data_IF_709557945721
#
_entry.id   IF_709557945721
#
_cell.length_a   1.000
_cell.length_b   1.000
_cell.length_c   1.000
_cell.angle_alpha   90.00
_cell.angle_beta   90.00
_cell.angle_gamma   90.00
#
_symmetry.space_group_name_H-M   'P 1'
#
loop_
_entity.id
_entity.type
_entity.pdbx_description
1 polymer ?
#
# COMPACT_ATOMS: atom_id res chain seq x y z
N UNK A 1 38.22 -49.63 0.87
CA UNK A 1 38.53 -49.77 -0.67
C UNK A 1 37.25 -50.13 -0.95
N UNK A 2 35.83 -49.86 -0.29
CA UNK A 2 35.47 -48.56 -0.99
C UNK A 2 34.75 -49.16 -2.70
N UNK A 3 33.28 -49.20 -2.08
CA UNK A 3 32.62 -47.83 -2.36
C UNK A 3 31.31 -48.20 -1.31
N UNK A 4 30.47 -47.10 -0.46
CA UNK A 4 29.45 -47.04 0.48
C UNK A 4 28.13 -46.26 -0.43
N UNK A 5 27.39 -46.66 0.00
CA UNK A 5 26.13 -46.59 -0.39
C UNK A 5 25.30 -45.19 -0.37
N UNK A 6 25.04 -44.98 -1.95
CA UNK A 6 24.05 -44.21 -2.20
C UNK A 6 22.51 -44.64 -1.47
N UNK A 7 22.07 -43.99 -0.27
CA UNK A 7 20.97 -44.30 0.44
C UNK A 7 20.71 -42.85 1.21
N UNK A 8 19.85 -41.85 0.77
CA UNK A 8 18.85 -41.09 1.43
C UNK A 8 18.33 -41.03 0.79
N UNK A 9 17.69 -42.22 0.40
CA UNK A 9 15.54 -41.68 0.09
C UNK A 9 14.17 -41.05 0.19
N UNK A 10 13.53 -40.67 -0.57
CA UNK A 10 12.63 -39.53 -0.33
C UNK A 10 11.35 -40.13 1.16
N UNK A 11 11.59 -39.15 1.95
CA UNK A 11 10.25 -38.79 2.35
C UNK A 11 9.41 -38.08 1.90
N UNK A 12 8.53 -38.60 1.04
CA UNK A 12 7.58 -38.17 0.22
C UNK A 12 6.52 -37.43 1.03
N UNK A 13 5.97 -36.67 -0.10
CA UNK A 13 5.03 -35.48 0.75
C UNK A 13 4.13 -36.14 1.76
N UNK A 14 3.90 -37.67 1.48
CA UNK A 14 2.40 -38.49 1.87
C UNK A 14 2.93 -38.27 3.65
N UNK A 15 3.98 -38.86 4.29
CA UNK A 15 4.72 -38.86 5.11
C UNK A 15 4.79 -37.72 6.11
N UNK A 16 5.38 -36.44 5.20
CA UNK A 16 5.18 -35.04 6.16
C UNK A 16 3.72 -34.78 6.34
N UNK A 17 3.11 -35.03 5.64
CA UNK A 17 1.51 -34.60 5.90
C UNK A 17 0.96 -35.52 7.25
N UNK A 18 1.53 -36.92 7.43
CA UNK A 18 0.90 -37.79 8.12
C UNK A 18 1.91 -37.61 9.86
N UNK A 19 3.07 -36.72 9.28
CA UNK A 19 3.52 -36.66 10.82
C UNK A 19 2.94 -35.35 11.56
N UNK A 20 2.53 -34.72 10.49
CA UNK A 20 2.23 -33.50 11.13
C UNK A 20 0.30 -33.88 11.73
N UNK A 21 -0.52 -34.17 11.27
CA UNK A 21 -1.08 -34.85 10.91
C UNK A 21 -1.39 -35.59 12.67
N UNK A 22 -0.21 -36.46 13.03
CA UNK A 22 -0.35 -37.38 14.44
C UNK A 22 0.23 -35.91 15.15
N UNK A 23 1.02 -35.35 15.18
CA UNK A 23 1.75 -34.35 15.92
C UNK A 23 0.22 -33.25 16.50
N UNK A 24 -0.54 -32.80 15.20
CA UNK A 24 -1.81 -31.64 15.53
C UNK A 24 -2.79 -32.66 16.44
N UNK A 25 -2.71 -33.98 16.74
CA UNK A 25 -4.20 -34.74 17.00
C UNK A 25 -3.21 -34.54 18.82
N UNK A 26 -2.15 -34.79 18.99
CA UNK A 26 -1.07 -34.91 20.44
C UNK A 26 -1.39 -33.74 20.90
N UNK A 27 -1.22 -32.54 20.40
CA UNK A 27 -1.64 -31.24 20.54
C UNK A 27 -2.52 -30.50 20.93
N UNK A 28 -3.68 -30.91 20.00
CA UNK A 28 -4.83 -30.55 20.10
C UNK A 28 -6.67 -31.35 20.46
N UNK A 29 -7.78 -30.74 20.73
CA UNK A 29 -8.32 -31.85 21.11
C UNK A 29 -9.55 -31.80 20.21
N UNK A 30 -9.75 -32.51 20.30
CA UNK A 30 -10.80 -33.53 18.87
C UNK A 30 -11.27 -32.48 18.29
N UNK A 31 -12.05 -31.61 19.08
CA UNK A 31 -12.85 -30.49 18.00
C UNK A 31 -11.57 -29.24 17.50
N UNK A 32 -11.24 -28.57 18.15
CA UNK A 32 -10.25 -27.97 17.56
C UNK A 32 -9.03 -28.27 16.59
N UNK A 33 -8.71 -29.47 16.74
CA UNK A 33 -8.23 -30.78 15.65
C UNK A 33 -9.29 -30.32 14.53
N UNK A 34 -10.49 -30.95 14.60
CA UNK A 34 -11.27 -30.78 13.13
C UNK A 34 -11.89 -29.86 12.97
N UNK A 35 -11.55 -28.57 13.66
CA UNK A 35 -12.01 -27.09 12.89
C UNK A 35 -10.72 -26.78 12.40
N UNK A 36 -9.77 -26.64 13.13
CA UNK A 36 -8.36 -26.26 12.65
C UNK A 36 -8.16 -27.29 10.97
N UNK A 37 -8.79 -28.69 10.69
CA UNK A 37 -8.76 -28.99 9.41
C UNK A 37 -9.69 -28.42 8.31
N UNK A 38 -11.14 -28.59 9.11
CA UNK A 38 -11.57 -27.78 8.24
C UNK A 38 -11.49 -26.18 7.26
N UNK A 39 -11.03 -25.27 7.89
CA UNK A 39 -10.22 -24.06 7.43
C UNK A 39 -9.41 -23.91 7.08
N UNK A 40 -8.20 -25.33 6.98
CA UNK A 40 -7.42 -25.55 5.91
C UNK A 40 -7.85 -26.13 4.89
N UNK A 41 -9.36 -27.06 4.54
CA UNK A 41 -9.70 -26.97 3.79
C UNK A 41 -10.43 -26.13 2.97
N UNK A 42 -11.04 -25.27 3.67
CA UNK A 42 -11.91 -23.85 3.40
C UNK A 42 -10.69 -22.98 2.56
N UNK A 43 -9.77 -22.90 3.47
CA UNK A 43 -8.45 -21.84 2.86
C UNK A 43 -8.24 -22.59 1.54
N UNK A 44 -8.11 -24.07 1.34
CA UNK A 44 -7.63 -24.24 -0.05
C UNK A 44 -8.26 -24.60 -1.55
N UNK A 45 -9.75 -23.91 -0.71
CA UNK A 45 -10.40 -23.81 -1.61
C UNK A 45 -10.80 -22.33 -2.32
N UNK A 46 -10.54 -21.89 -1.33
CA UNK A 46 -10.69 -20.26 -1.61
C UNK A 46 -11.49 -19.75 -0.99
N UNK A 47 -12.35 -20.41 0.21
CA UNK A 47 -13.66 -19.93 0.60
C UNK A 47 -13.21 -19.06 1.91
N UNK A 48 -12.09 -19.01 2.39
CA UNK A 48 -11.77 -17.84 3.77
C UNK A 48 -10.32 -17.30 2.81
N UNK A 49 -10.15 -16.44 3.55
CA UNK A 49 -9.20 -15.46 3.09
C UNK A 49 -7.56 -15.82 3.90
N UNK A 50 -6.67 -15.04 3.50
CA UNK A 50 -5.30 -15.67 4.00
C UNK A 50 -5.83 -14.96 5.69
N UNK A 51 -6.17 -14.21 6.24
CA UNK A 51 -6.42 -13.73 7.17
C UNK A 51 -7.11 -14.67 8.30
N UNK A 52 -8.25 -15.03 7.83
CA UNK A 52 -8.93 -15.72 8.30
C UNK A 52 -8.16 -17.33 8.93
N UNK A 53 -7.85 -17.82 7.86
CA UNK A 53 -6.84 -19.04 8.34
C UNK A 53 -5.80 -18.65 9.24
N UNK A 54 -5.22 -17.90 8.90
CA UNK A 54 -3.96 -17.27 9.60
C UNK A 54 -4.01 -16.97 11.23
N UNK A 55 -5.36 -16.11 11.17
CA UNK A 55 -6.78 -15.90 12.77
C UNK A 55 -6.67 -17.40 13.58
N UNK A 56 -6.93 -18.45 12.76
CA UNK A 56 -7.45 -19.67 13.19
C UNK A 56 -5.86 -20.74 13.67
N UNK A 57 -5.26 -20.33 13.10
CA UNK A 57 -3.85 -21.00 13.37
C UNK A 57 -2.85 -20.50 14.24
N UNK A 58 -3.02 -19.25 14.69
CA UNK A 58 -2.22 -18.33 15.68
C UNK A 58 -3.32 -18.64 16.91
N UNK A 59 -5.05 -18.67 16.88
CA UNK A 59 -5.38 -19.16 17.75
C UNK A 59 -5.06 -20.34 18.49
N UNK A 60 -4.98 -21.61 17.74
CA UNK A 60 -4.51 -22.54 17.96
C UNK A 60 -3.27 -23.10 18.54
N UNK A 61 -2.34 -22.11 18.02
CA UNK A 61 -1.36 -21.87 19.12
C UNK A 61 -1.00 -21.23 20.20
N UNK A 62 -1.67 -19.96 20.61
CA UNK A 62 -2.14 -19.48 21.96
C UNK A 62 -2.98 -20.42 22.82
N UNK A 63 -4.41 -21.02 22.42
CA UNK A 63 -5.03 -21.16 23.46
C UNK A 63 -4.83 -22.94 23.06
N UNK A 64 -4.35 -23.41 22.22
CA UNK A 64 -4.79 -24.85 21.65
C UNK A 64 -3.49 -26.10 22.06
N UNK A 65 -2.33 -25.19 22.17
CA UNK A 65 -1.06 -26.11 22.63
C UNK A 65 -0.27 -26.13 21.45
N UNK A 66 -0.60 -25.90 20.24
CA UNK A 66 -0.02 -25.44 19.23
C UNK A 66 1.67 -25.51 19.21
N UNK A 67 2.57 -26.08 19.03
CA UNK A 67 3.89 -25.61 18.90
C UNK A 67 4.17 -24.53 18.07
N UNK A 68 4.87 -23.70 17.88
CA UNK A 68 5.61 -22.92 16.77
C UNK A 68 6.18 -23.24 15.27
N UNK A 69 6.71 -24.63 15.79
CA UNK A 69 7.39 -25.71 14.53
C UNK A 69 6.11 -26.04 14.34
N UNK A 70 4.77 -26.85 14.87
CA UNK A 70 4.20 -27.26 14.52
C UNK A 70 2.88 -26.45 13.63
N UNK A 71 2.92 -25.09 14.27
CA UNK A 71 2.21 -24.40 13.27
C UNK A 71 3.06 -23.64 11.45
N UNK A 72 4.61 -23.60 11.81
CA UNK A 72 5.27 -23.43 10.95
C UNK A 72 5.17 -24.60 10.05
N UNK A 73 4.84 -25.80 10.49
CA UNK A 73 5.16 -27.07 9.62
C UNK A 73 3.73 -27.00 8.90
N UNK A 74 2.33 -26.62 9.72
CA UNK A 74 1.12 -26.66 8.45
C UNK A 74 1.20 -25.28 7.77
N UNK A 75 2.02 -24.33 7.77
CA UNK A 75 2.27 -23.37 6.68
C UNK A 75 3.34 -23.99 5.76
N UNK A 76 4.27 -24.52 5.89
CA UNK A 76 5.00 -25.45 5.09
C UNK A 76 4.03 -26.29 4.11
N UNK A 77 3.26 -26.96 4.70
CA UNK A 77 2.62 -27.89 3.80
C UNK A 77 1.61 -27.49 2.78
N UNK A 78 1.24 -26.20 3.36
CA UNK A 78 0.27 -25.26 2.04
C UNK A 78 0.86 -25.25 0.76
N UNK A 79 -0.32 -25.83 -0.35
CA UNK A 79 0.40 -26.32 -1.61
C UNK A 79 1.50 -25.17 -2.58
N UNK A 80 0.59 -23.69 -2.08
CA UNK A 80 1.24 -22.43 -3.16
C UNK A 80 1.95 -21.85 -2.14
N UNK A 81 3.43 -21.40 -3.04
CA UNK A 81 4.23 -20.41 -2.31
C UNK A 81 4.08 -19.15 -1.67
N UNK A 82 3.07 -18.39 -2.73
CA UNK A 82 2.40 -17.62 -2.61
C UNK A 82 1.65 -17.61 -1.10
N UNK A 83 0.30 -18.39 -0.87
CA UNK A 83 0.24 -18.47 0.25
C UNK A 83 0.74 -18.80 1.56
N UNK A 84 2.08 -19.84 1.24
CA UNK A 84 2.76 -20.24 2.27
C UNK A 84 3.68 -18.32 2.71
N UNK A 85 4.18 -17.74 1.92
CA UNK A 85 4.49 -16.14 2.46
C UNK A 85 3.56 -15.48 2.68
N UNK A 86 2.10 -15.45 2.50
CA UNK A 86 1.50 -14.67 3.39
C UNK A 86 1.08 -14.97 4.27
N UNK A 87 0.93 -16.37 4.71
CA UNK A 87 0.41 -17.01 6.09
C UNK A 87 1.73 -16.64 6.99
N UNK A 88 3.46 -16.65 6.85
CA UNK A 88 4.12 -16.78 7.42
C UNK A 88 4.11 -14.85 7.98
N UNK A 89 3.76 -14.33 6.70
CA UNK A 89 3.72 -12.29 7.21
C UNK A 89 2.48 -12.73 8.08
N UNK A 90 1.43 -13.08 8.36
CA UNK A 90 0.08 -12.99 9.34
C UNK A 90 0.67 -13.51 10.38
N UNK A 91 0.96 -15.11 10.30
CA UNK A 91 1.11 -15.80 11.47
C UNK A 91 2.49 -15.47 12.25
N UNK A 92 3.47 -14.56 12.09
CA UNK A 92 4.95 -14.10 12.43
C UNK A 92 4.26 -13.03 12.93
N UNK A 93 3.95 -12.35 12.37
CA UNK A 93 3.65 -10.80 13.41
C UNK A 93 3.05 -11.29 14.76
N UNK A 94 2.06 -12.27 14.91
CA UNK A 94 1.26 -12.18 15.92
C UNK A 94 1.71 -13.51 17.04
N UNK A 95 3.16 -14.15 16.43
CA UNK A 95 3.86 -15.33 17.38
C UNK A 95 4.74 -14.33 17.98
N UNK A 96 5.38 -13.61 16.94
CA UNK A 96 6.70 -13.29 17.28
C UNK A 96 6.51 -12.12 18.84
N UNK A 97 5.09 -11.56 18.74
CA UNK A 97 5.09 -10.00 19.90
C UNK A 97 5.55 -10.83 21.68
N UNK A 98 5.50 -12.34 21.64
CA UNK A 98 5.74 -12.43 23.04
C UNK A 98 6.95 -13.08 23.42
N UNK A 99 8.08 -12.97 23.08
CA UNK A 99 9.31 -13.28 23.01
C UNK A 99 9.29 -11.84 23.09
N UNK A 100 9.47 -10.82 22.60
CA UNK A 100 9.52 -9.32 23.24
C UNK A 100 9.21 -9.09 24.30
N UNK A 101 8.17 -9.61 25.19
CA UNK A 101 7.13 -8.69 25.96
C UNK A 101 7.87 -9.25 27.72
N UNK A 102 9.19 -9.65 27.48
CA UNK A 102 9.63 -9.33 28.97
C UNK A 102 10.66 -8.74 29.19
N UNK A 103 11.16 -8.41 28.04
CA UNK A 103 12.31 -7.13 28.16
C UNK A 103 12.15 -5.30 27.85
N UNK A 104 10.95 -4.97 27.48
CA UNK A 104 10.22 -3.78 27.31
C UNK A 104 9.15 -3.49 27.85
N UNK A 105 8.94 -2.58 28.56
CA UNK A 105 7.85 -2.17 29.43
C UNK A 105 7.66 -0.62 28.15
N UNK A 106 7.10 -1.10 27.77
CA UNK A 106 6.74 -0.34 26.01
C UNK A 106 5.66 1.31 27.14
N UNK A 107 6.53 2.57 27.69
CA UNK A 107 5.85 3.21 27.59
C UNK A 107 4.57 3.54 26.41
N UNK A 108 3.18 3.24 26.84
CA UNK A 108 1.65 3.68 26.10
C UNK A 108 2.28 5.00 25.64
N UNK A 109 2.83 4.78 24.27
CA UNK A 109 3.12 6.54 23.55
C UNK A 109 1.72 7.18 23.11
N UNK A 110 1.51 8.10 23.46
CA UNK A 110 0.03 8.70 23.40
C UNK A 110 -0.03 8.80 22.25
N UNK A 111 -1.46 8.55 21.74
CA UNK A 111 -1.54 8.66 20.32
C UNK A 111 -1.00 9.72 19.66
N UNK A 112 -0.01 9.66 18.15
CA UNK A 112 0.02 10.90 17.48
C UNK A 112 -0.85 11.60 16.90
N UNK A 113 -0.95 12.62 17.67
CA UNK A 113 -1.73 13.83 17.69
C UNK A 113 -1.66 14.09 16.17
N UNK A 114 -2.99 14.82 15.45
CA UNK A 114 -3.13 15.59 14.20
C UNK A 114 -4.50 16.24 14.26
N UNK A 115 -4.12 17.21 13.26
CA UNK A 115 -5.52 17.96 13.56
C UNK A 115 -6.33 17.88 12.12
N UNK A 116 -7.46 17.86 11.75
CA UNK A 116 -8.48 18.15 10.76
C UNK A 116 -8.82 19.07 10.19
N UNK A 117 -8.90 19.77 8.76
CA UNK A 117 -9.33 20.67 7.99
C UNK A 117 -10.04 20.17 7.12
N UNK A 118 -11.43 20.80 7.24
CA UNK A 118 -12.43 20.76 5.89
C UNK A 118 -11.98 21.85 5.49
N UNK A 119 -11.97 21.60 4.19
CA UNK A 119 -11.94 22.44 3.15
C UNK A 119 -13.02 22.96 1.77
N UNK A 120 -13.73 22.32 2.22
CA UNK A 120 -15.09 22.36 1.46
C UNK A 120 -15.94 20.80 1.49
N UNK A 121 -17.06 20.54 0.94
CA UNK A 121 -17.73 19.34 0.87
C UNK A 121 -17.09 18.16 0.25
N UNK A 122 -16.32 17.21 1.10
CA UNK A 122 -16.09 16.01 0.44
C UNK A 122 -14.53 16.02 0.39
N UNK A 123 -14.03 17.65 1.06
CA UNK A 123 -12.64 18.01 0.75
C UNK A 123 -11.99 18.11 2.03
N UNK A 124 -11.21 17.14 2.88
CA UNK A 124 -10.27 17.35 3.88
C UNK A 124 -8.97 16.87 3.93
N UNK A 125 -7.94 17.95 4.92
CA UNK A 125 -6.89 17.81 5.04
C UNK A 125 -6.44 17.68 6.34
N UNK A 126 -5.72 16.32 6.35
CA UNK A 126 -5.28 15.27 8.03
C UNK A 126 -4.27 16.26 8.24
N UNK A 127 -3.76 17.13 8.81
CA UNK A 127 -2.71 17.73 9.58
C UNK A 127 -1.86 17.14 9.94
N UNK A 128 -0.56 16.69 9.66
CA UNK A 128 0.35 15.97 10.35
C UNK A 128 -0.24 14.67 10.68
N UNK A 129 -0.91 14.27 9.79
CA UNK A 129 -1.79 12.50 10.23
C UNK A 129 -0.49 11.78 10.30
N UNK A 130 0.06 11.61 9.33
CA UNK A 130 1.48 10.82 9.31
C UNK A 130 2.74 11.01 10.51
N UNK A 131 2.84 9.75 11.57
CA UNK A 131 3.82 10.10 12.71
C UNK A 131 5.43 10.04 11.22
N UNK A 132 6.20 10.43 12.03
CA UNK A 132 7.78 10.34 11.74
C UNK A 132 8.42 9.19 11.06
N UNK A 133 8.23 7.96 11.64
CA UNK A 133 8.09 6.41 11.07
C UNK A 133 7.38 6.09 10.06
N UNK A 134 5.76 6.89 10.02
CA UNK A 134 4.60 6.10 8.99
C UNK A 134 5.70 7.32 7.50
N UNK A 135 6.00 8.41 7.92
CA UNK A 135 6.84 9.38 6.63
C UNK A 135 8.08 8.96 5.78
N UNK A 136 9.16 8.05 7.39
CA UNK A 136 10.18 7.51 6.66
C UNK A 136 10.19 6.13 6.11
N UNK A 137 9.09 5.15 6.44
CA UNK A 137 8.91 3.95 5.99
C UNK A 137 8.28 3.83 4.41
N UNK A 138 7.54 5.15 4.19
CA UNK A 138 6.71 5.36 3.18
C UNK A 138 7.40 6.24 1.86
N UNK A 139 9.01 6.92 2.37
CA UNK A 139 9.75 7.63 1.48
C UNK A 139 10.85 6.72 1.20
N UNK A 140 10.78 5.66 2.28
CA UNK A 140 12.06 4.48 1.79
C UNK A 140 11.69 3.17 0.62
N UNK A 141 10.28 3.14 1.34
CA UNK A 141 9.53 2.01 0.24
C UNK A 141 9.29 2.60 -1.08
N UNK A 142 8.68 4.26 -1.23
CA UNK A 142 8.65 4.25 -2.14
C UNK A 142 10.32 4.50 -3.33
N UNK A 143 11.28 4.89 -2.92
CA UNK A 143 12.43 4.58 -3.64
C UNK A 143 13.05 3.89 -3.29
N UNK A 144 13.03 2.68 -2.89
CA UNK A 144 13.37 1.38 -3.22
C UNK A 144 12.71 0.64 -4.55
N UNK A 145 11.10 1.32 -4.43
CA UNK A 145 10.66 0.94 -5.69
C UNK A 145 10.96 1.48 -7.05
N UNK A 146 11.09 2.78 -6.82
CA UNK A 146 11.36 3.66 -7.98
C UNK A 146 12.60 3.65 -8.36
N UNK A 147 13.82 3.30 -7.66
CA UNK A 147 15.44 3.20 -7.83
C UNK A 147 15.38 1.60 -8.39
N UNK A 148 14.76 0.57 -7.99
CA UNK A 148 15.53 -0.73 -7.76
C UNK A 148 15.25 -1.48 -9.28
N UNK A 149 15.58 -1.07 -10.42
CA UNK A 149 16.25 -1.43 -11.51
C UNK A 149 16.93 -0.24 -12.31
N UNK A 150 18.10 -0.47 -11.94
CA UNK A 150 18.65 0.42 -13.65
C UNK A 150 18.46 -0.04 -14.72
N UNK A 151 18.01 -1.17 -15.07
CA UNK A 151 17.99 -2.13 -15.99
C UNK A 151 16.59 -1.74 -16.29
N UNK A 152 15.48 -1.73 -15.82
CA UNK A 152 13.80 -1.54 -15.88
C UNK A 152 13.53 0.26 -15.81
N UNK A 153 14.60 0.80 -15.69
CA UNK A 153 14.72 2.28 -16.35
C UNK A 153 14.93 2.05 -17.75
N UNK A 154 14.95 0.98 -18.45
CA UNK A 154 14.74 0.97 -20.24
C UNK A 154 13.49 0.78 -20.44
N UNK A 155 12.48 0.17 -19.32
CA UNK A 155 10.93 0.38 -19.47
C UNK A 155 10.59 0.98 -18.76
N UNK A 156 10.78 2.42 -18.14
CA UNK A 156 9.92 3.20 -17.80
C UNK A 156 9.44 2.97 -16.35
N UNK A 157 9.53 2.22 -15.52
CA UNK A 157 8.96 1.75 -14.68
C UNK A 157 9.33 2.33 -13.11
N UNK A 158 10.46 3.06 -13.15
CA UNK A 158 10.87 3.52 -11.70
C UNK A 158 10.97 5.12 -11.82
N UNK A 159 11.11 6.29 -11.34
CA UNK A 159 10.87 7.65 -11.05
C UNK A 159 11.94 8.29 -12.15
N UNK A 160 13.05 6.86 -12.32
CA UNK A 160 14.10 7.84 -13.71
C UNK A 160 14.23 7.28 -14.69
N UNK A 161 14.08 7.73 -15.94
CA UNK A 161 14.93 7.48 -17.38
C UNK A 161 16.07 7.37 -17.81
N UNK A 162 16.65 6.38 -18.09
CA UNK A 162 17.79 6.41 -19.13
C UNK A 162 18.09 6.73 -20.25
N UNK A 163 18.72 8.08 -20.35
CA UNK A 163 19.28 8.67 -21.53
C UNK A 163 20.07 8.54 -22.34
N UNK A 164 20.21 8.11 -23.81
CA UNK A 164 20.77 8.00 -24.74
C UNK A 164 22.70 8.41 -24.74
N UNK A 165 22.76 9.29 -23.34
CA UNK A 165 24.32 9.53 -23.12
C UNK A 165 24.59 8.86 -21.82
N UNK A 166 23.61 8.04 -21.77
CA UNK A 166 23.73 7.17 -19.98
C UNK A 166 23.56 7.58 -18.32
N UNK A 167 23.32 9.08 -19.00
CA UNK A 167 22.53 9.69 -17.88
C UNK A 167 21.49 9.09 -17.67
N UNK A 168 20.44 9.65 -16.34
CA UNK A 168 19.50 9.40 -15.97
C UNK A 168 18.63 10.81 -15.14
N UNK A 169 17.73 11.00 -15.76
CA UNK A 169 16.68 12.46 -15.53
C UNK A 169 15.57 11.35 -15.13
N UNK A 170 14.59 12.14 -14.60
CA UNK A 170 13.25 11.96 -14.10
C UNK A 170 12.37 12.19 -15.29
N UNK A 171 11.27 10.77 -15.33
CA UNK A 171 10.91 10.49 -16.32
C UNK A 171 9.79 11.02 -16.78
N UNK A 172 9.33 12.14 -15.88
CA UNK A 172 8.45 13.16 -16.44
C UNK A 172 8.57 14.80 -16.64
N UNK A 173 9.77 14.99 -16.84
CA UNK A 173 10.41 16.20 -16.97
C UNK A 173 11.20 16.71 -15.15
N UNK A 174 10.31 17.54 -15.16
CA UNK A 174 10.78 17.81 -13.67
C UNK A 174 10.41 17.41 -12.79
N UNK A 175 9.48 16.40 -12.74
CA UNK A 175 8.91 15.21 -11.88
C UNK A 175 9.35 13.89 -12.24
N UNK A 176 9.33 13.11 -10.84
CA UNK A 176 9.40 11.47 -11.41
C UNK A 176 8.07 10.81 -11.14
N UNK A 177 7.27 10.10 -11.60
CA UNK A 177 6.12 9.18 -11.58
C UNK A 177 6.55 7.53 -11.53
N UNK A 178 6.14 6.80 -10.90
CA UNK A 178 5.52 5.34 -10.87
C UNK A 178 3.68 5.08 -10.69
N UNK A 179 3.72 4.06 -11.13
CA UNK A 179 2.34 3.61 -11.32
C UNK A 179 2.17 2.43 -10.72
N UNK A 180 1.66 2.28 -9.74
CA UNK A 180 1.72 0.41 -9.08
C UNK A 180 0.26 0.43 -8.29
N UNK A 181 0.37 -0.57 -8.58
CA UNK A 181 -0.92 -1.06 -7.31
C UNK A 181 -0.48 -1.00 -5.67
N UNK A 182 -1.43 -1.11 -4.79
CA UNK A 182 -0.35 -0.77 -3.13
C UNK A 182 -0.24 -1.87 -2.71
N UNK A 183 -0.16 -2.95 -3.07
CA UNK A 183 0.32 -4.58 -2.67
C UNK A 183 1.94 -4.38 -3.25
N UNK A 184 2.32 -3.59 -4.28
CA UNK A 184 3.25 -3.58 -4.51
C UNK A 184 4.46 -2.74 -2.94
N UNK A 185 3.62 -2.35 -2.39
CA UNK A 185 4.05 -1.71 -0.92
C UNK A 185 4.04 -2.77 -0.15
N UNK A 186 4.74 -3.22 1.22
CA UNK A 186 5.29 -4.03 1.69
C UNK A 186 4.21 -4.14 2.99
N UNK A 187 3.47 -5.66 3.04
CA UNK A 187 2.68 -5.89 4.31
C UNK A 187 1.35 -5.20 4.70
N UNK A 188 0.83 -4.27 3.43
CA UNK A 188 -0.13 -3.59 3.47
C UNK A 188 -0.28 -2.74 4.04
N UNK A 189 0.37 -2.09 4.40
CA UNK A 189 0.93 -0.74 5.40
C UNK A 189 0.18 0.75 4.77
N UNK A 190 0.49 0.56 3.44
CA UNK A 190 -0.30 1.50 2.61
C UNK A 190 -1.76 1.33 2.42
N UNK A 191 -1.99 0.29 2.17
CA UNK A 191 -3.67 0.27 1.89
C UNK A 191 -4.33 0.55 3.30
N UNK A 192 -3.40 0.02 4.90
CA UNK A 192 -4.19 0.36 6.56
C UNK A 192 -4.26 1.76 6.12
N UNK A 193 -3.34 2.83 5.86
CA UNK A 193 -2.71 3.83 5.84
C UNK A 193 -3.96 4.84 5.22
N UNK A 194 -3.90 4.48 4.11
CA UNK A 194 -5.22 4.57 3.26
C UNK A 194 -7.05 4.71 3.94
N UNK A 195 -6.71 3.26 4.47
CA UNK A 195 -8.10 3.16 5.31
C UNK A 195 -8.17 4.05 6.68
N UNK A 196 -7.06 4.16 7.26
CA UNK A 196 -7.35 5.14 8.37
C UNK A 196 -7.19 6.51 7.91
N UNK A 197 -7.19 6.94 7.24
CA UNK A 197 -7.34 8.39 6.79
C UNK A 197 -8.89 8.31 6.14
N UNK A 198 -8.79 7.34 5.46
CA UNK A 198 -10.33 7.49 5.07
C UNK A 198 -11.46 8.12 6.33
N UNK A 199 -11.10 6.95 7.06
CA UNK A 199 -12.14 6.97 8.62
C UNK A 199 -12.13 8.27 9.01
N UNK A 200 -11.01 8.84 9.31
CA UNK A 200 -10.46 9.96 9.93
C UNK A 200 -11.09 11.06 8.89
N UNK A 201 -11.22 11.31 7.65
CA UNK A 201 -11.46 12.10 7.12
C UNK A 201 -13.49 12.21 6.98
N UNK A 202 -13.93 10.78 7.14
CA UNK A 202 -15.49 10.82 7.39
C UNK A 202 -15.93 11.04 8.49
N UNK A 203 -15.03 11.01 9.85
CA UNK A 203 -15.16 11.62 11.17
C UNK A 203 -15.18 13.13 10.94
N UNK A 204 -14.71 13.93 10.16
CA UNK A 204 -14.04 15.48 9.88
C UNK A 204 -14.95 15.83 8.81
N UNK A 205 -15.95 14.92 7.92
CA UNK A 205 -16.84 15.92 7.28
C UNK A 205 -17.64 14.43 6.85
N UNK A 206 -19.04 14.77 6.91
CA UNK A 206 -20.30 14.30 6.76
C UNK A 206 -20.46 13.84 5.25
N UNK A 207 -19.80 14.80 4.08
CA UNK A 207 -20.00 14.32 2.53
C UNK A 207 -18.53 13.41 2.52
N UNK A 208 -17.82 13.11 3.17
CA UNK A 208 -16.77 12.47 2.82
C UNK A 208 -17.16 10.69 2.28
N UNK A 209 -17.05 10.45 1.53
CA UNK A 209 -17.57 8.56 1.39
C UNK A 209 -16.71 7.54 1.74
N UNK A 210 -17.35 6.78 2.67
CA UNK A 210 -16.76 5.68 3.55
C UNK A 210 -16.33 4.15 2.09
N UNK A 211 -16.59 4.53 1.24
CA UNK A 211 -16.02 3.53 0.54
C UNK A 211 -15.04 4.05 -0.52
N UNK A 212 -14.00 3.17 -0.14
CA UNK A 212 -12.50 3.47 -0.87
C UNK A 212 -11.77 2.25 -1.05
N UNK A 213 -12.02 1.63 -2.11
CA UNK A 213 -11.34 0.34 -2.01
C UNK A 213 -9.93 0.76 -3.08
N UNK A 214 -8.26 0.33 -2.52
CA UNK A 214 -7.30 0.85 -2.90
C UNK A 214 -6.85 -0.21 -3.55
N UNK A 215 -6.97 0.43 -5.58
CA UNK A 215 -6.75 -0.42 -6.75
C UNK A 215 -5.55 -0.07 -7.32
N UNK A 216 -5.34 1.33 -6.82
CA UNK A 216 -4.14 2.21 -7.48
C UNK A 216 -3.18 3.21 -6.91
N UNK A 217 -1.84 3.06 -7.11
CA UNK A 217 -1.29 4.17 -6.46
C UNK A 217 -0.58 4.97 -7.17
N UNK A 218 -0.38 6.08 -7.75
CA UNK A 218 0.85 7.09 -8.19
C UNK A 218 1.47 7.59 -7.30
N UNK A 219 2.62 7.36 -7.30
CA UNK A 219 3.80 8.01 -6.42
C UNK A 219 4.53 8.82 -7.45
N UNK A 220 4.64 10.41 -7.10
CA UNK A 220 4.88 11.42 -7.55
C UNK A 220 6.61 11.79 -6.81
N UNK A 221 7.30 12.37 -7.60
CA UNK A 221 8.46 12.98 -7.10
C UNK A 221 8.78 13.43 -7.74
N UNK A 222 9.07 14.85 -6.61
CA UNK A 222 8.95 16.30 -7.52
C UNK A 222 10.42 17.50 -6.88
N UNK A 223 11.33 17.57 -7.97
CA UNK A 223 12.26 18.53 -7.55
C UNK A 223 12.24 20.09 -6.96
N UNK A 224 12.86 20.46 -6.78
CA UNK A 224 12.24 21.99 -6.25
C UNK A 224 12.37 22.73 -7.95
N UNK A 225 11.53 23.80 -7.88
CA UNK A 225 10.86 24.11 -8.62
C UNK A 225 10.06 23.74 -9.80
N UNK A 226 9.92 22.25 -9.46
CA UNK A 226 8.54 21.42 -10.32
C UNK A 226 7.16 22.03 -9.93
N UNK A 227 6.44 21.91 -11.02
CA UNK A 227 5.15 22.33 -11.29
C UNK A 227 4.48 20.97 -11.93
N UNK A 228 3.09 21.23 -11.89
CA UNK A 228 1.97 20.41 -12.34
C UNK A 228 0.49 21.07 -13.01
N UNK A 229 0.36 20.92 -14.48
CA UNK A 229 -0.45 21.22 -15.14
C UNK A 229 -2.13 20.93 -14.16
N UNK A 230 -2.59 21.86 -14.36
CA UNK A 230 -4.47 21.79 -14.42
C UNK A 230 -4.78 20.40 -14.62
N UNK A 231 -5.40 19.46 -14.06
CA UNK A 231 -5.95 18.75 -14.27
C UNK A 231 -7.30 17.85 -13.62
N UNK A 232 -7.93 16.80 -13.92
CA UNK A 232 -8.61 16.24 -13.12
C UNK A 232 -8.32 14.58 -13.27
N UNK A 233 -8.75 13.82 -12.17
CA UNK A 233 -8.37 12.50 -11.80
C UNK A 233 -9.73 11.84 -12.56
N UNK A 234 -9.39 12.02 -13.95
CA UNK A 234 -11.11 11.37 -14.64
C UNK A 234 -10.77 10.05 -15.21
N UNK A 235 -9.98 8.97 -14.45
CA UNK A 235 -9.88 7.91 -15.01
C UNK A 235 -10.94 7.25 -15.43
N UNK A 236 -12.12 7.22 -14.20
CA UNK A 236 -13.48 6.18 -14.74
C UNK A 236 -14.52 6.90 -15.06
N UNK A 237 -15.10 6.69 -16.57
CA UNK A 237 -15.98 7.51 -16.89
C UNK A 237 -17.00 7.26 -16.72
N UNK A 238 -17.13 6.40 -15.56
CA UNK A 238 -18.98 6.48 -14.97
C UNK A 238 -18.70 7.86 -13.78
N UNK A 239 -17.46 8.06 -12.89
CA UNK A 239 -17.22 8.79 -12.06
C UNK A 239 -16.93 10.43 -12.88
N UNK A 240 -16.03 10.27 -13.60
CA UNK A 240 -16.81 11.49 -15.26
C UNK A 240 -17.98 12.26 -14.96
N UNK A 241 -19.62 11.05 -15.15
CA UNK A 241 -20.37 11.08 -15.57
C UNK A 241 -21.26 12.13 -14.33
N UNK A 242 -20.59 10.78 -12.98
CA UNK A 242 -21.86 10.95 -11.68
C UNK A 242 -21.29 12.45 -11.16
N UNK A 243 -19.99 12.66 -11.10
CA UNK A 243 -19.13 13.83 -10.57
C UNK A 243 -18.75 13.33 -9.23
N UNK A 244 -19.22 12.45 -8.50
CA UNK A 244 -19.36 12.12 -7.45
C UNK A 244 -18.82 10.18 -6.71
N UNK A 245 -18.02 10.36 -6.29
CA UNK A 245 -17.28 9.55 -5.96
C UNK A 245 -16.35 8.73 -4.99
N UNK A 246 -15.43 7.23 -4.55
CA UNK A 246 -14.68 7.09 -3.64
C UNK A 246 -13.62 7.95 -3.52
N UNK A 247 -13.17 8.81 -2.15
CA UNK A 247 -12.10 9.67 -2.33
C UNK A 247 -10.60 9.34 -3.01
N UNK A 248 -10.03 10.40 -3.23
CA UNK A 248 -8.59 10.13 -3.55
C UNK A 248 -7.94 10.40 -2.44
N UNK A 249 -6.80 9.80 -1.97
CA UNK A 249 -5.79 10.14 -0.74
C UNK A 249 -4.95 10.06 -0.84
N UNK A 250 -4.28 11.49 -0.63
CA UNK A 250 -2.89 12.32 -1.22
C UNK A 250 -2.25 12.37 0.09
N UNK A 251 -1.16 11.56 -0.47
CA UNK A 251 0.07 11.32 1.14
C UNK A 251 1.04 12.32 1.04
N UNK A 252 1.43 13.39 1.73
CA UNK A 252 2.52 14.42 1.01
C UNK A 252 4.02 14.10 2.07
N UNK A 253 4.87 13.87 1.67
CA UNK A 253 6.20 13.52 2.34
C UNK A 253 7.42 14.38 2.12
N UNK A 254 8.16 15.02 2.74
CA UNK A 254 9.73 15.72 2.27
C UNK A 254 9.32 17.45 2.17
N UNK A 255 9.40 17.93 0.89
CA UNK A 255 9.25 19.47 0.82
C UNK A 255 7.77 19.27 0.44
N UNK A 256 7.31 20.72 1.42
CA UNK A 256 6.32 21.38 1.40
C UNK A 256 5.83 21.81 -0.36
N UNK A 257 4.61 21.60 -0.66
CA UNK A 257 4.28 22.07 -1.84
C UNK A 257 2.64 22.66 -1.91
N UNK A 258 2.07 23.37 -2.55
CA UNK A 258 1.05 24.41 -2.80
C UNK A 258 0.02 23.40 -3.76
N UNK A 259 -0.83 23.29 -3.42
CA UNK A 259 -2.31 22.39 -4.48
C UNK A 259 -2.83 23.56 -4.41
N UNK A 260 -3.31 23.92 -5.45
CA UNK A 260 -3.97 24.80 -6.29
C UNK A 260 -5.59 23.78 -6.58
N UNK A 261 -6.73 24.30 -6.00
CA UNK A 261 -7.74 23.57 -6.04
C UNK A 261 -9.12 24.47 -6.68
N UNK A 262 -9.76 23.97 -7.65
CA UNK A 262 -10.82 24.79 -8.33
C UNK A 262 -12.15 23.52 -8.84
N UNK A 263 -13.36 24.30 -9.06
CA UNK A 263 -14.51 23.43 -9.25
C UNK A 263 -14.71 22.90 -10.71
N UNK A 264 -14.21 24.09 -11.88
CA UNK A 264 -14.55 23.83 -12.83
C UNK A 264 -13.13 24.48 -13.55
N UNK A 265 -12.96 23.83 -15.09
CA UNK A 265 -11.63 24.36 -15.31
C UNK A 265 -11.64 26.22 -15.72
N UNK A 266 -13.09 26.49 -16.09
CA UNK A 266 -13.81 27.86 -15.98
C UNK A 266 -13.73 28.65 -15.58
N UNK A 267 -13.71 28.09 -14.14
CA UNK A 267 -13.67 29.04 -13.17
C UNK A 267 -12.55 29.60 -13.04
N UNK A 268 -12.50 31.17 -12.50
CA UNK A 268 -11.28 32.11 -12.90
C UNK A 268 -10.16 32.44 -11.78
N UNK A 269 -10.79 31.82 -10.59
CA UNK A 269 -10.04 31.38 -9.39
C UNK A 269 -9.66 30.37 -8.67
N UNK A 270 -9.03 30.26 -8.28
CA UNK A 270 -8.62 28.89 -7.68
C UNK A 270 -8.29 28.85 -6.24
N UNK A 271 -8.61 28.21 -5.09
CA UNK A 271 -7.96 27.74 -3.47
C UNK A 271 -6.43 27.40 -3.50
N UNK A 272 -5.79 27.63 -2.67
CA UNK A 272 -4.62 26.88 -2.44
C UNK A 272 -4.59 26.68 -1.09
N UNK A 273 -4.47 25.70 -0.80
CA UNK A 273 -3.18 24.41 0.47
C UNK A 273 -2.64 24.07 0.06
N UNK A 274 -1.26 24.78 1.47
CA UNK A 274 -0.02 24.48 1.32
C UNK A 274 -0.24 23.11 2.24
N UNK A 275 1.24 22.10 1.17
CA UNK A 275 0.62 20.67 2.11
C UNK A 275 1.90 20.58 2.75
N UNK A 276 2.42 20.02 3.85
CA UNK A 276 3.73 19.80 4.68
C UNK A 276 3.75 18.46 4.17
N UNK A 277 5.28 18.17 4.96
CA UNK A 277 5.34 16.66 5.48
C UNK A 277 4.77 15.62 6.27
N UNK A 278 4.02 14.84 6.29
CA UNK A 278 3.06 14.55 6.91
C UNK A 278 1.69 14.82 6.86
N UNK A 279 0.97 15.64 6.16
CA UNK A 279 -0.35 16.01 5.53
C UNK A 279 -0.60 15.05 4.58
N UNK A 280 -2.00 14.61 4.85
CA UNK A 280 -3.25 13.83 3.94
C UNK A 280 -3.78 14.71 3.33
N UNK A 281 -4.44 14.81 2.48
CA UNK A 281 -5.20 15.82 1.11
C UNK A 281 -6.34 14.59 1.38
N UNK A 282 -7.15 14.38 1.08
CA UNK A 282 -8.57 13.58 0.44
C UNK A 282 -9.71 14.48 -0.15
N UNK A 283 -9.95 14.00 -1.20
CA UNK A 283 -11.29 14.79 -2.26
C UNK A 283 -12.01 13.62 -2.83
N UNK A 284 -13.08 13.68 -1.92
CA UNK A 284 -14.15 12.41 -2.52
C UNK A 284 -15.65 12.93 -2.58
N UNK A 285 -16.72 12.03 -3.27
CA UNK A 285 -18.18 13.01 -3.05
C UNK A 285 -18.27 13.93 -4.22
N UNK A 286 -18.74 15.54 -3.05
CA UNK A 286 -19.16 16.22 -4.26
C UNK A 286 -17.74 16.81 -5.09
N UNK A 287 -16.47 16.64 -3.97
CA UNK A 287 -15.02 16.71 -4.50
C UNK A 287 -13.96 16.22 -5.38
N UNK A 288 -14.69 14.77 -6.01
CA UNK A 288 -14.02 13.94 -6.24
C UNK A 288 -13.31 14.35 -7.64
N UNK A 289 -14.35 15.48 -8.18
CA UNK A 289 -13.70 15.44 -9.58
C UNK A 289 -13.20 17.44 -9.79
N UNK A 290 -12.78 17.84 -8.61
CA UNK A 290 -11.70 19.12 -8.43
C UNK A 290 -10.77 19.00 -9.16
N UNK A 291 -10.76 20.18 -10.16
CA UNK A 291 -9.80 20.43 -11.13
C UNK A 291 -8.38 20.78 -10.38
N UNK A 292 -6.99 20.52 -10.00
CA UNK A 292 -6.31 20.36 -9.61
C UNK A 292 -4.49 20.81 -10.01
N UNK A 293 -3.77 21.10 -9.05
CA UNK A 293 -2.62 21.65 -9.57
C UNK A 293 -1.67 21.51 -8.31
N UNK A 294 0.01 21.03 -8.70
CA UNK A 294 0.57 21.65 -7.58
C UNK A 294 1.48 22.98 -8.45
N UNK A 295 1.18 23.66 -7.68
CA UNK A 295 1.68 25.05 -8.01
C UNK A 295 2.98 25.93 -7.70
N UNK A 296 3.75 25.56 -6.68
CA UNK A 296 4.72 25.21 -5.83
C UNK A 296 5.14 24.04 -5.35
N UNK A 297 6.87 23.94 -5.08
CA UNK A 297 7.35 23.42 -4.40
C UNK A 297 8.60 23.37 -3.53
N UNK A 298 8.47 24.09 -2.32
CA UNK A 298 9.32 24.78 -1.54
C UNK A 298 10.25 24.40 -1.26
N UNK A 299 11.66 24.66 -1.83
CA UNK A 299 13.20 24.42 -1.33
C UNK A 299 13.11 25.00 0.07
N UNK A 300 14.09 23.40 0.65
CA UNK A 300 14.85 23.86 2.62
C UNK A 300 13.77 23.54 3.38
N UNK A 301 12.38 22.92 2.93
CA UNK A 301 11.39 23.02 3.95
C UNK A 301 11.41 21.17 4.34
N UNK A 302 12.30 20.42 3.77
CA UNK A 302 12.86 18.81 4.07
C UNK A 302 12.98 18.59 5.29
N UNK A 303 12.01 18.21 6.17
CA UNK A 303 12.04 17.30 7.60
C UNK A 303 13.75 16.86 7.77
N UNK A 304 14.35 16.62 8.63
CA UNK A 304 15.72 16.13 8.92
C UNK A 304 15.34 14.75 8.86
N UNK A 305 14.56 13.77 9.68
CA UNK A 305 14.13 12.78 9.75
C UNK A 305 14.13 11.58 8.15
N UNK A 306 14.25 12.23 7.09
CA UNK A 306 13.96 12.21 5.54
C UNK A 306 15.42 11.64 5.23
N UNK A 307 16.34 12.82 5.58
CA UNK A 307 17.47 12.30 5.59
C UNK A 307 18.09 11.10 5.70
N UNK A 308 17.99 10.75 3.87
CA UNK A 308 19.07 9.49 3.44
C UNK A 308 17.93 8.28 3.76
N UNK A 309 16.24 8.55 3.52
CA UNK A 309 15.69 7.77 2.78
C UNK A 309 15.06 8.39 1.79
N UNK A 310 15.33 9.42 1.03
CA UNK A 310 14.75 9.88 0.06
C UNK A 310 15.63 11.16 -0.43
N UNK A 311 15.89 10.81 -2.00
CA UNK A 311 16.70 12.11 -2.24
C UNK A 311 15.58 13.48 -1.77
N UNK A 312 16.36 14.64 -1.74
CA UNK A 312 16.07 16.12 -1.77
C UNK A 312 14.56 16.29 -3.01
N UNK A 313 13.29 16.67 -2.12
CA UNK A 313 12.70 16.34 -3.00
C UNK A 313 11.04 16.17 -2.65
N UNK A 314 10.14 16.49 -2.67
CA UNK A 314 8.41 16.46 -2.41
C UNK A 314 8.55 15.37 -3.10
N UNK A 315 7.75 14.17 -2.21
CA UNK A 315 7.25 12.79 -2.53
C UNK A 315 5.62 13.08 -2.54
N UNK A 316 4.88 12.43 -3.33
CA UNK A 316 2.99 12.49 -3.26
C UNK A 316 3.21 10.89 -3.41
N UNK A 317 2.34 10.48 -2.92
CA UNK A 317 1.65 9.17 -2.99
C UNK A 317 0.46 8.93 -2.88
N UNK A 318 -0.25 9.55 -4.02
CA UNK A 318 -1.91 9.17 -4.15
C UNK A 318 -2.67 7.70 -4.55
N UNK A 319 -3.25 7.46 -3.49
CA UNK A 319 -4.13 6.51 -3.77
C UNK A 319 -5.73 6.26 -4.51
N UNK A 320 -6.19 5.61 -5.40
CA UNK A 320 -7.24 5.68 -6.15
C UNK A 320 -7.89 4.37 -5.91
N UNK A 321 -9.14 4.14 -5.56
CA UNK A 321 -10.09 3.38 -6.44
C UNK A 321 -10.91 3.70 -8.03
N UNK A 322 -10.08 3.12 -8.54
CA UNK A 322 -10.62 2.95 -10.47
C UNK A 322 -11.74 1.78 -10.60
N UNK A 323 -12.13 1.43 -9.27
CA UNK A 323 -13.44 -0.06 -9.54
C UNK A 323 -12.47 -1.12 -10.42
N UNK A 324 -13.25 -1.87 -11.27
CA UNK A 324 -12.83 -2.82 -12.35
C UNK A 324 -11.77 -2.23 -13.44
N UNK A 325 -11.14 -1.13 -13.50
CA UNK A 325 -10.27 -0.18 -14.41
C UNK A 325 -8.92 -1.09 -14.08
N UNK A 326 -9.24 -1.24 -15.75
CA UNK A 326 -7.70 -2.32 -16.23
C UNK A 326 -6.07 -1.26 -16.49
N UNK A 327 -5.14 -1.00 -15.68
CA UNK A 327 -3.79 -0.22 -16.38
C UNK A 327 -3.08 -0.58 -17.30
N UNK A 328 -3.42 0.28 -19.05
CA UNK A 328 -2.08 -0.02 -19.83
C UNK A 328 -0.79 -0.07 -19.14
N UNK A 329 0.06 -0.76 -18.54
CA UNK A 329 1.36 -0.15 -17.95
C UNK A 329 2.49 -0.14 -19.27
N UNK A 330 2.20 -0.38 -20.25
CA UNK A 330 2.70 -0.72 -21.83
C UNK A 330 3.20 1.14 -21.87
N UNK A 331 1.82 2.27 -22.14
CA UNK A 331 1.82 3.53 -22.27
C UNK A 331 2.43 4.50 -21.35
N UNK A 332 2.99 3.80 -19.65
CA UNK A 332 3.93 4.66 -19.36
C UNK A 332 4.66 5.65 -19.98
N UNK A 333 4.68 7.16 -19.95
CA UNK A 333 4.41 7.77 -18.26
C UNK A 333 2.95 8.37 -18.06
N UNK A 334 2.75 7.83 -19.66
CA UNK A 334 1.11 8.49 -19.71
C UNK A 334 0.16 7.28 -19.41
N UNK A 335 -0.58 6.85 -18.70
CA UNK A 335 -0.82 5.53 -18.40
C UNK A 335 -2.75 5.69 -19.10
N UNK A 336 -2.81 4.82 -19.60
CA UNK A 336 -4.32 4.92 -20.12
C UNK A 336 -5.52 3.54 -19.23
N UNK A 337 -6.97 3.94 -19.16
CA UNK A 337 -7.37 3.01 -18.25
C UNK A 337 -8.23 2.19 -19.03
N UNK A 338 -8.62 1.36 -19.47
CA UNK A 338 -9.43 0.66 -19.82
C UNK A 338 -10.74 0.25 -19.26
N UNK A 339 -12.21 0.16 -19.26
CA UNK A 339 -13.05 -0.45 -18.86
C UNK A 339 -13.63 -1.46 -19.23
N UNK A 340 -14.38 -2.76 -19.10
CA UNK A 340 -14.43 -3.81 -20.50
C UNK A 340 -13.84 -3.78 -21.34
N UNK A 341 -12.53 -3.38 -21.52
CA UNK A 341 -11.61 -3.68 -22.97
C UNK A 341 -11.87 -2.42 -23.42
N UNK A 342 -12.50 -1.44 -23.42
CA UNK A 342 -12.66 0.04 -23.74
C UNK A 342 -11.81 0.96 -23.07
N UNK A 343 -11.02 1.74 -23.62
CA UNK A 343 -10.18 2.46 -23.61
C UNK A 343 -10.86 3.86 -22.98
N UNK A 344 -10.86 4.52 -21.58
CA UNK A 344 -11.44 5.69 -20.90
C UNK A 344 -11.02 7.08 -21.47
N UNK A 345 -11.98 8.02 -22.21
CA UNK A 345 -11.63 9.12 -22.86
C UNK A 345 -10.83 10.14 -21.87
N UNK A 346 -9.15 10.16 -22.08
CA UNK A 346 -8.49 10.72 -21.08
C UNK A 346 -7.16 10.53 -21.43
N UNK A 347 -6.31 11.27 -20.80
CA UNK A 347 -5.12 10.94 -20.53
C UNK A 347 -5.04 11.66 -19.18
N UNK A 348 -4.49 10.80 -18.07
CA UNK A 348 -3.98 11.08 -16.55
C UNK A 348 -2.68 12.10 -16.84
#
# INVERSE_FOLDING_TARGET
MDDARDATGGEGARGRCQKLAKALRGQLAKKAYDALRAHARAFQRREVTTSEFAKVLVECARTGGVTRATAREVIATTPSALDRRRLRECVGRDLDDDAAVKSTREREKKPHGFKTERLGPGLVCLRKFLSVEAQMWLASESFALGESGSDDAARGQGFFAKMGDGTFKLNQGSRGRMILEPDAFPDGILTQMCEDAVAAACAADAEMPTNMNPTTCLVNFYKDGAEFKWHKDSEDPKLVKSRTGPPIVSFSVGLSGDFGYKYSFDDPEHKVVRLNSGDVLLFGGPSRMIVHSVLNVYPGSMPGHLRGKMLNGRLNVTVRDIGCGVIDASQFPAYRVSYDGVQADGNV
#
